data_IF_438873676150
#
_entry.id   IF_438873676150
#
_cell.length_a   1.000
_cell.length_b   1.000
_cell.length_c   1.000
_cell.angle_alpha   90.00
_cell.angle_beta   90.00
_cell.angle_gamma   90.00
#
_symmetry.space_group_name_H-M   'P 1'
#
loop_
_entity.id
_entity.type
_entity.pdbx_description
1 polymer ?
#
# COMPACT_ATOMS: atom_id res chain seq x y z
N UNK A 1 9.56 -20.64 -14.94
CA UNK A 1 8.91 -19.63 -14.30
C UNK A 1 9.58 -19.91 -13.08
N UNK A 2 10.15 -18.43 -12.55
CA UNK A 2 10.96 -18.09 -11.66
C UNK A 2 10.59 -18.14 -10.37
N UNK A 3 11.15 -18.40 -9.56
CA UNK A 3 10.68 -17.96 -8.07
C UNK A 3 10.24 -16.50 -7.69
N UNK A 4 10.73 -15.51 -8.38
CA UNK A 4 10.04 -13.88 -8.06
C UNK A 4 8.77 -14.23 -8.95
N UNK A 5 8.90 -15.06 -10.01
CA UNK A 5 7.30 -14.83 -11.01
C UNK A 5 6.33 -15.95 -9.80
N UNK A 6 6.55 -17.03 -9.56
CA UNK A 6 5.82 -17.43 -8.77
C UNK A 6 5.11 -16.65 -7.51
N UNK A 7 6.14 -15.74 -6.94
CA UNK A 7 5.46 -15.31 -5.57
C UNK A 7 4.72 -14.19 -6.10
N UNK A 8 4.84 -13.57 -7.36
CA UNK A 8 4.17 -12.45 -7.75
C UNK A 8 2.76 -13.04 -7.82
N UNK A 9 2.68 -14.23 -8.22
CA UNK A 9 1.30 -14.74 -8.57
C UNK A 9 0.59 -15.28 -7.42
N UNK A 10 1.02 -16.08 -6.52
CA UNK A 10 1.34 -16.30 -5.12
C UNK A 10 0.56 -14.89 -4.32
N UNK A 11 1.10 -14.10 -4.05
CA UNK A 11 0.78 -12.52 -3.86
C UNK A 11 -0.46 -12.27 -4.44
N UNK A 12 -1.22 -11.98 -5.63
CA UNK A 12 -1.94 -11.64 -6.43
C UNK A 12 -2.69 -12.48 -6.06
N UNK A 13 -2.74 -13.51 -6.11
CA UNK A 13 -4.04 -14.54 -5.24
C UNK A 13 -4.82 -14.54 -3.84
N UNK A 14 -3.50 -14.29 -2.84
CA UNK A 14 -3.49 -14.00 -1.48
C UNK A 14 -4.05 -12.55 -1.51
N UNK A 15 -3.64 -11.17 -2.21
CA UNK A 15 -4.29 -10.26 -1.91
C UNK A 15 -5.83 -10.14 -2.35
N UNK A 16 -6.12 -11.21 -3.45
CA UNK A 16 -7.69 -11.15 -3.67
C UNK A 16 -8.63 -11.63 -2.91
N UNK A 17 -8.14 -12.72 -2.29
CA UNK A 17 -8.80 -13.08 -0.90
C UNK A 17 -8.86 -12.34 0.70
N UNK A 18 -7.70 -11.59 0.54
CA UNK A 18 -7.83 -10.40 1.72
C UNK A 18 -9.02 -9.20 1.20
N UNK A 19 -8.60 -9.14 -0.20
CA UNK A 19 -9.22 -7.76 -0.37
C UNK A 19 -11.35 -8.25 -0.27
N UNK A 20 -11.57 -9.14 -0.21
CA UNK A 20 -12.57 -9.93 0.03
C UNK A 20 -13.27 -9.98 1.60
N UNK A 21 -12.00 -10.25 2.15
CA UNK A 21 -12.14 -9.91 3.84
C UNK A 21 -12.43 -8.38 4.40
N UNK A 22 -12.09 -6.88 3.36
CA UNK A 22 -11.69 -5.97 3.65
C UNK A 22 -10.61 -5.69 4.41
N UNK A 23 -9.60 -6.55 3.96
CA UNK A 23 -7.64 -6.66 4.57
C UNK A 23 -6.57 -6.14 3.77
N UNK A 24 -6.96 -5.44 2.40
CA UNK A 24 -6.07 -5.35 1.22
C UNK A 24 -6.97 -4.20 0.43
N UNK A 25 -6.49 -3.70 0.05
CA UNK A 25 -6.55 -2.46 -0.51
C UNK A 25 -6.22 -2.40 -2.00
N UNK A 26 -7.30 -1.55 -2.76
CA UNK A 26 -6.91 -1.16 -4.64
C UNK A 26 -6.67 1.21 -4.29
N UNK A 27 -5.89 1.03 -5.25
CA UNK A 27 -6.15 2.73 -5.11
C UNK A 27 -5.64 2.65 -7.16
N UNK A 28 -4.98 4.32 -6.48
CA UNK A 28 -4.84 5.03 -7.71
C UNK A 28 -3.05 5.02 -7.77
N UNK A 29 -2.36 4.87 -8.36
CA UNK A 29 -1.25 5.25 -8.07
C UNK A 29 -0.65 5.86 -9.38
N UNK A 30 0.18 6.89 -8.67
CA UNK A 30 0.35 8.18 -9.78
C UNK A 30 2.37 8.11 -9.57
N UNK A 31 2.75 8.03 -10.71
CA UNK A 31 4.34 8.23 -10.92
C UNK A 31 4.50 9.34 -10.62
N UNK A 32 5.96 10.46 -9.85
CA UNK A 32 6.28 11.33 -9.48
C UNK A 32 5.54 12.21 -10.80
N UNK A 33 6.80 11.74 -11.49
CA UNK A 33 7.13 12.39 -13.07
C UNK A 33 6.66 11.42 -14.28
N UNK A 34 5.02 10.87 -14.12
CA UNK A 34 4.78 9.65 -14.79
C UNK A 34 3.24 9.44 -15.08
N UNK A 35 2.56 8.86 -15.34
CA UNK A 35 1.40 8.36 -15.66
C UNK A 35 0.70 7.91 -14.05
N UNK A 36 -0.50 7.74 -14.27
CA UNK A 36 -0.87 7.48 -13.24
C UNK A 36 -1.45 5.75 -13.30
N UNK A 37 -1.60 4.72 -13.05
CA UNK A 37 -2.37 3.74 -12.97
C UNK A 37 -3.52 3.38 -11.77
N UNK A 38 -4.34 2.52 -12.51
CA UNK A 38 -5.78 2.21 -11.66
C UNK A 38 -5.38 1.26 -10.73
N UNK A 39 -6.51 0.98 -10.14
CA UNK A 39 -6.72 -0.20 -9.88
C UNK A 39 -5.47 -1.25 -8.89
N UNK A 40 -4.62 -0.25 -8.92
CA UNK A 40 -2.91 -0.98 -8.10
C UNK A 40 -3.61 -1.56 -7.01
N UNK A 41 -3.36 -2.77 -6.72
CA UNK A 41 -3.09 -3.41 -5.61
C UNK A 41 -2.22 -3.18 -4.30
N UNK A 42 -2.46 -2.98 -2.95
CA UNK A 42 -1.66 -2.74 -2.13
C UNK A 42 -2.21 -3.12 -0.67
N UNK A 43 -1.11 -3.15 0.37
CA UNK A 43 -2.04 -3.30 1.90
C UNK A 43 -1.40 -1.97 2.42
N UNK A 44 -2.19 -1.19 2.77
CA UNK A 44 -1.78 -0.24 3.42
C UNK A 44 -2.23 -0.36 4.89
N UNK A 45 -0.79 -0.56 5.96
CA UNK A 45 -0.63 -0.52 7.42
C UNK A 45 -0.82 0.33 7.91
N UNK A 46 -1.72 0.53 8.96
CA UNK A 46 -1.95 2.01 9.80
C UNK A 46 -1.83 1.32 11.16
N UNK A 47 -0.42 2.14 11.62
CA UNK A 47 -0.55 2.11 13.36
C UNK A 47 -1.32 2.77 14.04
N UNK A 48 -2.43 2.08 14.55
CA UNK A 48 -3.59 2.86 15.28
C UNK A 48 -3.05 2.21 16.92
N UNK A 49 -2.31 3.08 17.67
CA UNK A 49 -2.56 2.63 18.66
C UNK A 49 -3.84 3.35 19.76
N UNK A 50 -4.22 2.24 20.07
CA UNK A 50 -5.16 3.09 21.36
C UNK A 50 -4.91 2.98 22.89
N UNK A 51 -3.91 3.68 23.18
CA UNK A 51 -3.89 4.06 24.72
C UNK A 51 -5.24 4.69 25.68
N UNK A 52 -5.77 3.69 26.42
CA UNK A 52 -6.78 3.97 27.23
C UNK A 52 -8.11 4.32 26.58
N UNK A 53 -8.76 5.59 27.55
CA UNK A 53 -10.71 5.73 27.11
C UNK A 53 -9.74 7.30 26.73
N UNK A 54 -8.64 7.93 26.32
CA UNK A 54 -8.10 9.15 26.66
C UNK A 54 -7.66 9.30 24.92
N UNK A 55 -8.39 9.81 24.44
CA UNK A 55 -7.97 10.37 22.62
C UNK A 55 -6.50 9.49 22.09
N UNK A 56 -6.76 8.79 20.87
CA UNK A 56 -6.65 8.42 20.07
C UNK A 56 -5.22 9.11 19.48
N UNK A 57 -4.18 8.75 19.85
CA UNK A 57 -2.93 9.51 19.53
C UNK A 57 -2.49 8.55 18.39
N UNK A 58 -2.67 8.89 17.40
CA UNK A 58 -2.40 8.01 16.41
C UNK A 58 -0.71 7.96 15.77
N UNK A 59 -0.32 7.01 16.43
CA UNK A 59 1.18 6.64 15.84
C UNK A 59 1.27 7.20 14.33
N UNK A 60 2.36 8.18 13.83
CA UNK A 60 2.23 9.04 12.34
C UNK A 60 2.58 8.05 11.60
N UNK A 61 2.88 6.73 11.76
CA UNK A 61 3.47 5.82 10.58
C UNK A 61 2.80 4.78 10.33
N UNK A 62 2.34 4.99 8.60
CA UNK A 62 1.86 4.62 7.68
C UNK A 62 2.50 3.72 6.37
N UNK A 63 2.45 2.56 6.38
CA UNK A 63 3.43 1.94 5.48
C UNK A 63 2.29 1.28 4.62
N UNK A 64 2.73 1.05 3.16
CA UNK A 64 2.09 1.21 1.94
C UNK A 64 3.09 -0.60 1.52
N UNK A 65 2.63 -1.26 1.47
CA UNK A 65 2.71 -2.85 0.31
C UNK A 65 2.42 -2.48 -1.00
N UNK A 66 3.04 -2.57 -1.77
CA UNK A 66 2.63 -2.49 -3.48
C UNK A 66 2.93 -3.98 -4.08
N UNK A 67 2.21 -4.39 -4.51
CA UNK A 67 2.35 -5.69 -5.47
C UNK A 67 3.38 -5.44 -6.43
N UNK A 68 4.45 -5.75 -6.85
CA UNK A 68 5.55 -5.73 -8.13
C UNK A 68 5.02 -5.72 -9.54
N UNK A 69 4.07 -6.55 -9.40
CA UNK A 69 3.44 -7.43 -10.58
C UNK A 69 2.62 -6.35 -11.50
N UNK A 70 1.91 -5.09 -9.92
CA UNK A 70 0.97 -4.15 -10.87
C UNK A 70 1.70 -2.62 -10.87
N UNK A 71 2.57 -2.26 -10.38
CA UNK A 71 3.82 -1.37 -10.35
C UNK A 71 5.19 -1.50 -9.46
N UNK A 72 6.47 -0.64 -10.16
CA UNK A 72 7.49 -0.48 -9.61
C UNK A 72 7.66 0.56 -8.70
N UNK A 73 7.34 1.12 -7.84
CA UNK A 73 7.22 2.11 -6.87
C UNK A 73 8.19 2.51 -6.35
N UNK A 74 8.87 4.13 -6.32
CA UNK A 74 9.55 5.22 -6.32
C UNK A 74 9.14 6.07 -5.13
N UNK A 75 10.23 6.87 -4.72
CA UNK A 75 10.45 8.22 -3.70
C UNK A 75 9.57 8.97 -4.50
N UNK A 76 8.55 9.72 -4.17
CA UNK A 76 7.82 10.46 -4.24
C UNK A 76 6.25 10.31 -5.10
N UNK A 77 6.47 9.02 -5.64
CA UNK A 77 4.88 8.29 -6.37
C UNK A 77 4.04 8.62 -4.86
N UNK A 78 2.63 9.18 -5.67
CA UNK A 78 1.37 8.94 -4.39
C UNK A 78 0.87 7.74 -4.98
N UNK A 79 -0.12 7.12 -3.93
CA UNK A 79 -1.40 6.72 -3.71
C UNK A 79 -2.28 6.89 -3.16
N UNK A 80 -3.13 7.19 -4.01
CA UNK A 80 -4.97 7.54 -3.78
C UNK A 80 -5.47 6.01 -3.32
N UNK A 81 -5.92 6.51 -1.88
CA UNK A 81 -6.94 5.06 -1.82
C UNK A 81 -8.51 5.28 -1.00
N UNK A 82 -9.37 5.14 -1.66
CA UNK A 82 -10.41 5.26 -0.93
C UNK A 82 -11.56 3.83 -0.53
N UNK A 83 -11.31 4.61 1.31
CA UNK A 83 -11.48 3.51 2.02
C UNK A 83 -13.02 3.55 2.91
N UNK A 84 -14.09 2.97 3.31
CA UNK A 84 -15.33 3.27 3.84
C UNK A 84 -15.43 4.03 5.24
N UNK A 85 -13.96 3.26 6.21
CA UNK A 85 -13.48 3.82 7.33
C UNK A 85 -13.21 5.00 7.66
N UNK A 86 -11.70 5.39 6.27
CA UNK A 86 -11.35 6.84 6.22
C UNK A 86 -11.84 7.59 5.40
N UNK A 87 -12.34 7.65 4.54
CA UNK A 87 -12.70 8.05 2.99
C UNK A 87 -11.55 7.99 2.18
N UNK A 88 -11.70 8.98 1.30
CA UNK A 88 -10.36 8.97 0.51
C UNK A 88 -8.91 9.29 1.13
N UNK A 89 -8.12 8.51 0.89
CA UNK A 89 -6.66 8.86 1.86
C UNK A 89 -5.46 9.38 0.82
N UNK A 90 -4.79 10.10 0.95
CA UNK A 90 -3.44 10.18 0.07
C UNK A 90 -2.42 10.02 0.19
N UNK A 91 -1.37 9.46 0.05
CA UNK A 91 -0.27 8.80 0.92
C UNK A 91 0.86 9.67 -0.28
N UNK A 92 2.17 9.71 -0.12
CA UNK A 92 3.44 10.09 -0.95
C UNK A 92 4.54 9.41 0.01
N UNK A 93 5.27 8.29 -1.01
CA UNK A 93 6.36 7.40 -0.70
C UNK A 93 7.81 8.28 -0.47
N UNK A 94 7.61 8.09 0.88
CA UNK A 94 8.87 8.60 1.50
C UNK A 94 9.99 7.84 1.56
N UNK A 95 10.07 7.16 2.39
CA UNK A 95 11.50 5.65 2.11
C UNK A 95 11.21 4.59 1.85
N UNK A 96 11.84 3.82 1.24
CA UNK A 96 11.64 2.32 1.09
C UNK A 96 12.17 1.65 1.98
N UNK A 97 11.21 0.38 2.67
CA UNK A 97 11.81 -0.16 3.53
C UNK A 97 12.09 -1.46 2.91
N UNK A 98 11.59 -2.38 2.68
CA UNK A 98 11.78 -3.05 1.50
C UNK A 98 11.37 -3.77 0.34
N UNK A 99 11.87 -4.51 -0.57
CA UNK A 99 11.67 -4.99 -1.88
C UNK A 99 12.11 -6.46 -2.15
N UNK A 100 11.30 -7.56 -2.06
CA UNK A 100 11.68 -8.33 -2.28
C UNK A 100 11.42 -9.01 -4.04
N UNK A 101 10.87 -8.38 -4.27
CA UNK A 101 10.68 -8.45 -6.17
C UNK A 101 9.81 -8.97 -6.23
N UNK A 102 8.60 -9.54 -5.43
CA UNK A 102 7.10 -9.16 -5.61
C UNK A 102 6.20 -8.93 -4.76
N UNK A 103 6.61 -7.94 -3.67
CA UNK A 103 6.30 -6.69 -2.96
C UNK A 103 7.27 -6.13 -2.72
N UNK A 104 6.70 -4.41 -3.14
CA UNK A 104 7.89 -2.84 -2.21
C UNK A 104 7.53 -2.80 -1.12
N UNK A 105 8.00 -2.42 -0.02
CA UNK A 105 6.99 -2.00 1.17
C UNK A 105 7.57 -0.01 1.09
N UNK A 106 7.14 0.37 1.72
CA UNK A 106 7.07 1.93 1.96
C UNK A 106 6.70 2.21 2.67
N UNK A 107 7.38 3.12 3.58
CA UNK A 107 7.06 4.18 4.78
C UNK A 107 6.64 5.58 3.82
N UNK A 108 5.37 5.97 3.96
CA UNK A 108 4.53 6.78 3.68
C UNK A 108 3.93 8.09 4.39
N UNK A 109 4.17 9.20 3.85
CA UNK A 109 3.78 10.66 4.29
C UNK A 109 2.26 10.90 3.78
N UNK A 110 1.16 11.59 4.98
CA UNK A 110 -0.11 11.95 4.08
C UNK A 110 0.11 13.24 3.14
N UNK A 111 0.14 13.40 1.92
CA UNK A 111 -0.45 13.86 0.75
C UNK A 111 -1.36 14.92 0.85
#
# INVERSE_FOLDING_TARGET
MSEVDFLRDLDGTLHAAFALAGMASRGRYTAKDGPATEGVRAYVERDVETIGELRQFRAGRVEIAYLRSDVVPDQGDRFEVVSSAFGTEVFVNSKKISDDGSQSRWLVTRG
#
